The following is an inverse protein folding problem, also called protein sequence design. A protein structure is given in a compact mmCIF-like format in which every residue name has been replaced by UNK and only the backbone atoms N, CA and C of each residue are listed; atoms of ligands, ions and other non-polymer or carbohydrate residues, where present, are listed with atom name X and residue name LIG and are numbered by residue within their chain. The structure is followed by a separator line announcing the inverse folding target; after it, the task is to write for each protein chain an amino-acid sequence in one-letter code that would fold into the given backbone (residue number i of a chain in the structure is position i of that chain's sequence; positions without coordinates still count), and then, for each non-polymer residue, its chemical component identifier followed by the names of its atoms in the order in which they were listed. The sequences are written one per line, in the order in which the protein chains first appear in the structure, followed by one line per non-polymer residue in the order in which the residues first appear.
data_IF_686812697289
#
_entry.id   IF_686812697289
#
_cell.length_a   1.000
_cell.length_b   1.000
_cell.length_c   1.000
_cell.angle_alpha   90.00
_cell.angle_beta   90.00
_cell.angle_gamma   90.00
#
_symmetry.space_group_name_H-M   'P 1'
#
loop_
_entity.id
_entity.type
_entity.pdbx_description
1 polymer ?
#
# COMPACT_ATOMS: atom_id res chain seq x y z
N UNK A 1 13.79 -3.75 -7.13
CA UNK A 1 12.60 -4.34 -6.51
C UNK A 1 11.27 -3.57 -7.42
N UNK A 2 10.26 -4.46 -7.15
CA UNK A 2 9.26 -3.57 -7.52
C UNK A 2 8.14 -2.57 -6.47
N UNK A 3 7.52 -2.14 -6.86
CA UNK A 3 6.34 -0.99 -6.08
C UNK A 3 5.53 -2.01 -4.38
N UNK A 4 5.43 -3.21 -4.97
CA UNK A 4 4.67 -3.78 -3.61
C UNK A 4 6.09 -3.85 -2.86
N UNK A 5 6.77 -4.44 -3.04
CA UNK A 5 7.98 -4.60 -2.25
C UNK A 5 8.63 -3.59 -1.77
N UNK A 6 8.53 -2.66 -2.67
CA UNK A 6 9.18 -1.05 -2.13
C UNK A 6 8.11 -0.76 -0.71
N UNK A 7 6.70 -0.66 -1.14
CA UNK A 7 5.83 -0.53 0.19
C UNK A 7 6.10 -1.51 1.19
N UNK A 8 5.88 -3.08 1.31
CA UNK A 8 6.45 -3.73 2.16
C UNK A 8 7.81 -3.32 2.83
N UNK A 9 8.84 -3.28 2.35
CA UNK A 9 9.65 -2.50 3.03
C UNK A 9 9.84 -1.37 3.76
N UNK A 10 9.50 -0.24 2.90
CA UNK A 10 8.70 0.97 3.85
C UNK A 10 8.32 0.14 5.33
N UNK A 11 7.11 -0.15 4.80
CA UNK A 11 6.08 -0.52 5.87
C UNK A 11 6.91 -1.08 7.43
N UNK A 12 7.97 -2.54 7.13
CA UNK A 12 8.65 -2.65 7.98
C UNK A 12 9.36 -1.75 8.81
N UNK A 13 10.57 -0.71 8.02
CA UNK A 13 10.85 -0.01 8.31
C UNK A 13 10.47 1.03 9.51
N UNK A 14 9.32 1.47 9.19
CA UNK A 14 8.03 2.30 9.68
C UNK A 14 7.53 1.70 11.24
N UNK A 15 6.94 0.30 11.45
CA UNK A 15 6.84 -0.45 12.29
C UNK A 15 7.99 -0.81 13.46
N UNK A 16 9.14 -0.99 12.54
CA UNK A 16 10.29 -1.13 13.64
C UNK A 16 10.35 0.53 14.27
N UNK A 17 10.25 1.51 13.43
CA UNK A 17 10.55 2.92 14.37
C UNK A 17 9.56 3.28 15.17
N UNK A 18 8.40 2.70 15.20
CA UNK A 18 7.20 2.59 16.08
C UNK A 18 7.83 1.79 17.21
N UNK A 19 8.41 0.69 17.25
CA UNK A 19 9.10 -0.09 18.04
C UNK A 19 8.39 -1.32 17.93
N UNK A 20 7.30 -1.56 16.91
CA UNK A 20 6.87 -3.00 16.86
C UNK A 20 6.51 -3.08 15.85
N UNK A 21 6.93 -4.63 15.54
CA UNK A 21 6.53 -5.31 14.05
C UNK A 21 4.89 -5.86 13.79
N UNK A 22 4.36 -5.72 15.03
CA UNK A 22 3.08 -6.56 15.39
C UNK A 22 1.83 -5.48 15.16
N UNK A 23 2.69 -4.21 14.52
CA UNK A 23 1.58 -3.25 14.21
C UNK A 23 1.15 -3.56 12.86
N UNK A 24 2.08 -4.19 12.28
CA UNK A 24 1.43 -4.61 10.78
C UNK A 24 0.60 -5.36 10.41
N UNK A 25 0.59 -6.50 11.47
CA UNK A 25 -0.73 -7.64 11.37
C UNK A 25 -1.75 -7.04 11.54
N UNK A 26 -1.97 -5.72 12.74
CA UNK A 26 -3.03 -5.29 13.49
C UNK A 26 -3.61 -4.25 12.30
N UNK A 27 -2.96 -4.14 11.29
CA UNK A 27 -3.75 -2.95 10.59
C UNK A 27 -5.37 -2.69 10.65
N UNK A 28 -5.89 -1.84 10.96
CA UNK A 28 -7.41 -1.76 10.54
C UNK A 28 -7.33 -1.79 9.81
N UNK A 29 -6.13 -0.57 8.68
CA UNK A 29 -6.73 -0.23 6.96
C UNK A 29 -5.59 -0.48 6.89
N UNK A 30 -5.34 -0.14 5.61
CA UNK A 30 -3.79 -0.38 4.50
C UNK A 30 -4.12 0.56 3.42
N UNK A 31 -3.57 2.16 3.53
CA UNK A 31 -4.08 2.90 2.18
C UNK A 31 -2.83 2.94 1.28
N UNK A 32 -2.79 3.18 0.51
CA UNK A 32 -1.79 2.87 -0.44
C UNK A 32 -2.56 4.07 -1.63
N UNK A 33 -1.41 5.23 -1.68
CA UNK A 33 -1.24 5.80 -2.36
C UNK A 33 -1.01 5.75 -4.12
N UNK A 34 -1.79 5.73 -5.51
CA UNK A 34 -1.58 4.99 -6.27
C UNK A 34 -0.24 5.60 -6.83
N UNK A 35 0.40 4.87 -7.88
CA UNK A 35 1.73 5.63 -8.55
C UNK A 35 1.63 4.81 -10.09
N UNK A 36 2.82 4.91 -10.66
CA UNK A 36 2.84 4.29 -12.05
C UNK A 36 3.20 2.94 -12.49
N UNK A 37 1.92 2.40 -12.13
CA UNK A 37 1.82 0.43 -11.82
C UNK A 37 0.62 0.34 -11.95
N UNK A 38 0.04 -1.52 -12.18
CA UNK A 38 -0.95 -2.02 -12.63
C UNK A 38 -1.49 -3.04 -11.40
N UNK A 39 -1.11 -2.77 -10.18
CA UNK A 39 -1.57 -3.32 -8.74
C UNK A 39 -3.34 -3.01 -9.14
N UNK A 40 -4.29 -3.89 -9.28
CA UNK A 40 -5.45 -3.37 -8.97
C UNK A 40 -5.87 -3.12 -7.06
N UNK A 41 -5.10 -3.86 -6.62
CA UNK A 41 -5.52 -3.92 -5.42
C UNK A 41 -3.66 -4.08 -4.23
N UNK A 42 -3.20 -3.24 -4.37
CA UNK A 42 -1.88 -3.25 -3.90
C UNK A 42 -1.98 -3.38 -2.08
N UNK A 43 -3.21 -2.78 -1.41
CA UNK A 43 -2.97 -3.11 -0.12
C UNK A 43 -3.04 -4.09 0.18
N UNK A 44 -3.85 -4.78 -0.39
CA UNK A 44 -4.18 -6.66 -0.61
C UNK A 44 -2.88 -7.38 -0.32
N UNK A 45 -1.84 -7.21 -1.59
CA UNK A 45 -0.55 -7.85 -1.31
C UNK A 45 0.02 -8.06 -0.25
N UNK A 46 0.06 -6.28 0.50
CA UNK A 46 0.56 -5.65 1.81
C UNK A 46 -0.32 -6.71 2.98
N UNK A 47 -1.29 -6.81 3.24
CA UNK A 47 -2.49 -7.02 3.74
C UNK A 47 -1.69 -8.83 4.11
N UNK A 48 -1.31 -9.42 2.87
CA UNK A 48 -1.35 -10.98 2.64
C UNK A 48 0.25 -11.23 3.27
N UNK A 49 0.91 -10.42 3.42
CA UNK A 49 2.50 -10.27 3.60
C UNK A 49 2.73 -10.01 4.87
N UNK A 50 1.56 -8.96 5.68
CA UNK A 50 1.56 -8.95 7.08
C UNK A 50 1.27 -9.58 8.10
N UNK A 51 0.28 -11.18 7.31
CA UNK A 51 -1.29 -11.28 8.33
C UNK A 51 -2.13 -10.14 8.68
N UNK A 52 -2.38 -9.41 7.66
CA UNK A 52 -3.43 -8.20 8.03
C UNK A 52 -4.09 -8.79 7.28
N UNK A 53 -5.26 -9.69 7.27
CA UNK A 53 -6.02 -10.10 6.24
C UNK A 53 -7.32 -9.64 6.22
N UNK A 54 -7.92 -8.74 7.60
CA UNK A 54 -9.03 -8.18 8.12
C UNK A 54 -8.75 -6.90 7.79
N UNK A 55 -7.36 -5.84 6.97
CA UNK A 55 -7.42 -4.86 7.10
C UNK A 55 -8.17 -4.34 5.87
N UNK A 56 -8.67 -3.41 5.89
CA UNK A 56 -9.85 -2.85 5.05
C UNK A 56 -8.73 -2.29 3.87
N UNK A 57 -8.61 -2.19 2.66
CA UNK A 57 -7.90 -1.96 1.45
C UNK A 57 -8.33 -0.83 1.14
N UNK A 58 -7.45 0.01 1.05
CA UNK A 58 -8.07 1.14 0.48
C UNK A 58 -6.84 1.63 -1.10
N UNK A 59 -7.24 1.99 -2.12
CA UNK A 59 -6.55 2.47 -3.29
C UNK A 59 -6.73 4.33 -3.33
N UNK A 60 -5.63 4.65 -3.58
CA UNK A 60 -6.22 6.74 -3.97
C UNK A 60 -5.21 6.90 -4.68
N UNK A 61 -6.35 7.69 -5.58
CA UNK A 61 -6.17 8.06 -6.62
C UNK A 61 -5.06 9.33 -6.89
N UNK A 62 -4.05 9.73 -7.92
CA UNK A 62 -3.10 10.39 -7.81
C UNK A 62 -4.30 11.75 -8.37
N UNK A 63 -3.58 12.68 -7.27
CA UNK A 63 -4.21 13.90 -7.02
C UNK A 63 -4.91 14.27 -5.79
N UNK A 64 -5.06 13.07 -4.80
CA UNK A 64 -5.28 13.40 -3.44
C UNK A 64 -4.09 13.59 -2.66
N UNK A 65 -4.11 14.45 -2.24
CA UNK A 65 -3.19 15.17 -1.60
C UNK A 65 -3.00 13.81 0.34
N UNK A 66 -1.70 13.36 -0.10
CA UNK A 66 -1.61 12.43 1.13
C UNK A 66 -1.58 12.91 2.73
N UNK A 67 -1.59 14.29 2.52
CA UNK A 67 -2.24 14.91 4.37
C UNK A 67 -3.66 14.61 4.13
N UNK A 68 -4.16 14.43 3.72
CA UNK A 68 -5.63 13.93 3.82
C UNK A 68 -5.68 12.59 4.11
N UNK A 69 -5.29 11.58 3.72
CA UNK A 69 -4.88 10.36 4.13
C UNK A 69 -4.73 10.60 5.68
N UNK A 70 -3.61 11.15 5.90
CA UNK A 70 -2.81 11.20 7.18
C UNK A 70 -4.16 12.07 8.04
N UNK A 71 -4.92 12.72 8.06
CA UNK A 71 -5.66 13.24 8.71
C UNK A 71 -6.96 12.67 8.71
N UNK A 72 -7.69 11.18 7.80
CA UNK A 72 -8.74 10.59 7.67
C UNK A 72 -7.94 9.58 8.75
N UNK A 73 -6.65 9.35 8.60
CA UNK A 73 -6.26 8.01 9.22
C UNK A 73 -6.25 8.42 10.76
N UNK A 74 -5.67 9.78 11.33
CA UNK A 74 -5.92 10.39 12.87
C UNK A 74 -7.54 10.75 13.02
N UNK A 75 -8.67 11.17 11.94
CA UNK A 75 -9.52 11.07 12.49
C UNK A 75 -10.15 9.52 12.71
N UNK A 76 -10.59 8.71 11.91
CA UNK A 76 -10.35 7.09 12.47
C UNK A 76 -9.57 6.35 13.92
N UNK A 77 -8.92 7.14 13.84
CA UNK A 77 -8.02 6.62 15.73
C UNK A 77 -8.97 7.53 16.23
N UNK A 78 -9.19 8.53 16.12
CA UNK A 78 -9.61 9.67 17.34
C UNK A 78 -10.87 9.14 17.51
N UNK A 79 -11.88 8.77 16.77
CA UNK A 79 -13.40 8.30 17.00
C UNK A 79 -13.33 6.99 16.96
N UNK A 80 -12.49 6.24 17.20
CA UNK A 80 -12.29 4.67 17.41
C UNK A 80 -12.65 3.68 16.69
N UNK A 81 -12.88 4.59 15.49
CA UNK A 81 -13.22 3.28 14.51
C UNK A 81 -11.71 2.75 13.62
N UNK A 82 -10.76 3.03 13.80
CA UNK A 82 -9.38 2.20 13.72
C UNK A 82 -8.82 2.63 14.81
N UNK A 83 -7.81 1.03 15.27
CA UNK A 83 -6.61 1.07 16.18
C UNK A 83 -5.64 1.36 15.33
N UNK A 84 -5.04 0.90 14.06
CA UNK A 84 -4.12 0.86 13.23
C UNK A 84 -4.34 1.44 11.99
N UNK A 85 -3.44 2.32 11.61
CA UNK A 85 -3.56 2.69 10.24
C UNK A 85 -2.86 2.44 9.45
N UNK A 86 -2.32 1.77 8.52
CA UNK A 86 -0.93 2.12 7.33
C UNK A 86 -1.13 3.02 6.60
N UNK A 87 -0.53 3.79 6.08
CA UNK A 87 -0.57 4.74 4.97
C UNK A 87 0.93 4.28 3.94
N UNK A 88 0.88 4.12 2.75
CA UNK A 88 1.99 4.12 2.36
C UNK A 88 2.10 4.01 0.57
N UNK A 89 3.58 4.55 0.39
CA UNK A 89 2.82 4.46 -1.29
C UNK A 89 4.71 4.04 -1.69
N UNK A 90 4.84 3.55 -2.97
CA UNK A 90 5.78 3.23 -3.39
C UNK A 90 6.12 3.36 -5.45
N UNK A 91 6.80 3.48 -5.73
CA UNK A 91 7.20 4.01 -7.02
C UNK A 91 8.44 2.89 -7.64
N UNK A 92 8.00 2.42 -8.78
CA UNK A 92 9.12 1.60 -9.37
C UNK A 92 9.45 1.62 -10.83
N UNK A 93 8.70 2.78 -11.57
CA UNK A 93 8.89 2.74 -13.24
C UNK A 93 10.37 2.51 -13.72
N UNK A 94 11.55 3.48 -12.54
CA UNK A 94 12.65 3.13 -13.10
C UNK A 94 13.02 1.66 -13.46
N UNK A 95 12.48 0.93 -13.05
CA UNK A 95 12.82 0.11 -13.31
C UNK A 95 12.31 -1.06 -14.54
N UNK A 96 10.75 -0.74 -15.02
CA UNK A 96 10.07 -0.57 -16.52
C UNK A 96 10.90 -0.25 -17.10
N UNK A 97 11.36 0.73 -17.13
CA UNK A 97 12.06 1.68 -18.17
C UNK A 97 13.25 1.11 -18.24
N UNK A 98 14.10 0.67 -17.64
CA UNK A 98 15.34 -0.01 -17.74
C UNK A 98 15.11 -1.63 -18.18
N UNK A 99 13.84 -2.24 -17.86
CA UNK A 99 14.03 -3.65 -18.75
C UNK A 99 13.85 -3.14 -20.19
N UNK A 100 12.63 -1.86 -21.03
CA UNK A 100 12.77 -1.62 -21.87
C UNK A 100 13.85 -1.46 -22.99
N UNK A 101 14.55 -0.65 -22.24
CA UNK A 101 15.62 -0.32 -22.98
C UNK A 101 16.96 -1.64 -23.18
N UNK A 102 17.04 -2.80 -22.25
CA UNK A 102 17.84 -3.68 -21.61
C UNK A 102 17.21 -5.05 -22.35
N UNK A 103 15.75 -4.91 -22.57
CA UNK A 103 15.33 -6.27 -23.48
C UNK A 103 15.25 -7.27 -22.26
N UNK A 104 15.70 -6.79 -20.90
CA UNK A 104 15.41 -7.78 -19.61
C UNK A 104 14.01 -7.84 -19.04
N UNK A 105 13.09 -9.11 -18.97
CA UNK A 105 11.90 -9.10 -17.94
C UNK A 105 11.82 -8.70 -17.28
N UNK A 106 10.86 -7.99 -16.35
CA UNK A 106 10.60 -7.74 -14.80
C UNK A 106 9.70 -8.38 -15.36
N UNK A 107 9.48 -9.31 -13.54
CA UNK A 107 8.25 -9.47 -13.16
C UNK A 107 7.48 -9.06 -11.89
N UNK A 108 6.54 -8.53 -11.86
CA UNK A 108 5.39 -8.19 -10.56
C UNK A 108 4.81 -9.12 -10.27
N UNK A 109 4.34 -8.90 -9.07
CA UNK A 109 3.45 -9.52 -8.62
C UNK A 109 2.48 -9.72 -8.92
N UNK A 110 1.38 -11.05 -9.52
CA UNK A 110 0.28 -11.37 -9.97
C UNK A 110 -0.95 -11.01 -9.29
N UNK A 111 -2.15 -10.45 -9.75
CA UNK A 111 -2.66 -10.73 -8.37
C UNK A 111 -4.17 -11.36 -9.69
N UNK A 112 -4.94 -11.64 -8.63
CA UNK A 112 -6.20 -12.63 -9.19
C UNK A 112 -7.58 -11.91 -10.32
N UNK A 113 -7.92 -12.80 -11.02
CA UNK A 113 -8.68 -11.71 -12.10
C UNK A 113 -10.18 -10.85 -11.02
N UNK A 114 -10.18 -9.69 -11.48
CA UNK A 114 -11.23 -9.12 -10.64
C UNK A 114 -11.00 -8.49 -9.44
N UNK A 115 -9.46 -8.74 -8.93
CA UNK A 115 -9.19 -7.85 -6.94
C UNK A 115 -9.41 -6.58 -7.83
N UNK A 116 -10.18 -6.02 -6.37
CA UNK A 116 -10.52 -4.56 -6.33
C UNK A 116 -10.01 -4.42 -4.51
N UNK A 117 -9.66 -2.83 -4.42
CA UNK A 117 -9.67 -2.79 -3.26
C UNK A 117 -11.10 -2.38 -2.89
N UNK A 118 -11.39 -2.76 -1.16
CA UNK A 118 -12.41 -2.45 -0.34
C UNK A 118 -12.98 -0.99 -0.74
N UNK A 119 -11.90 0.68 -0.61
CA UNK A 119 -12.13 1.35 -0.96
C UNK A 119 -11.68 1.97 -2.07
N UNK A 120 -11.87 2.94 -3.29
CA UNK A 120 -11.42 3.23 -4.01
C UNK A 120 -11.80 4.88 -4.08
N UNK A 121 -10.14 5.76 -3.64
CA UNK A 121 -10.22 7.24 -3.47
C UNK A 121 -10.22 7.72 -4.46
N UNK A 122 -11.32 8.66 -5.15
CA UNK A 122 -11.27 9.88 -6.45
C UNK A 122 -11.10 10.95 -5.90
N UNK A 123 -10.34 11.84 -6.98
CA UNK A 123 -10.48 13.35 -6.28
C UNK A 123 -11.54 14.42 -5.80
#
# INVERSE_FOLDING_TARGET
MEAAALMVEAARRAASDAGSEELLSRASSIRVTNGIWDYPNPARILADQFGADSARTDLVEVGILQSTLLADAARAIADGSEDISLVVGGEAKFRSLRSMITGEAVEDTTQAPGEKPDRFLEP
#
